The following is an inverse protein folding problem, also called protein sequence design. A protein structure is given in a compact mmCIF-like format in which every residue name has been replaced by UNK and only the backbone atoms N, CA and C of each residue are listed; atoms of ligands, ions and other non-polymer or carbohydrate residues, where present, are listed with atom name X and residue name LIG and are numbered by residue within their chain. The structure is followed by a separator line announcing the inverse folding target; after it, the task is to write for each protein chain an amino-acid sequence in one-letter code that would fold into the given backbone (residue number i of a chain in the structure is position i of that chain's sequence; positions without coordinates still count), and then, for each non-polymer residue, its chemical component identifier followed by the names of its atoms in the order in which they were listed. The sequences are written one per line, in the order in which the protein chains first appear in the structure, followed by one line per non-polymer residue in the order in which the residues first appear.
data_IF_856931657125
#
_entry.id   IF_856931657125
#
_cell.length_a   1.000
_cell.length_b   1.000
_cell.length_c   1.000
_cell.angle_alpha   90.00
_cell.angle_beta   90.00
_cell.angle_gamma   90.00
#
_symmetry.space_group_name_H-M   'P 1'
#
loop_
_entity.id
_entity.type
_entity.pdbx_description
1 polymer ?
#
# COMPACT_ATOMS: atom_id res chain seq x y z
N UNK A 1 -30.96 -18.44 -24.58
CA UNK A 1 -30.71 -17.83 -23.23
C UNK A 1 -29.76 -17.04 -22.90
N UNK A 2 -29.78 -15.09 -23.35
CA UNK A 2 -28.48 -14.95 -22.87
C UNK A 2 -28.38 -14.16 -21.47
N UNK A 3 -27.80 -14.39 -20.73
CA UNK A 3 -27.77 -14.34 -19.42
C UNK A 3 -27.44 -12.65 -19.13
N UNK A 4 -27.63 -11.98 -17.88
CA UNK A 4 -27.39 -11.11 -17.66
C UNK A 4 -26.07 -10.44 -17.83
N UNK A 5 -25.88 -9.38 -18.46
CA UNK A 5 -24.39 -8.44 -18.41
C UNK A 5 -23.45 -8.49 -16.97
N UNK A 6 -21.99 -8.84 -16.84
CA UNK A 6 -21.38 -8.53 -16.15
C UNK A 6 -20.65 -6.91 -16.43
N UNK A 7 -19.98 -6.31 -15.64
CA UNK A 7 -19.71 -4.98 -15.33
C UNK A 7 -18.77 -5.47 -14.10
N UNK A 8 -17.71 -4.57 -13.93
CA UNK A 8 -16.49 -4.57 -13.10
C UNK A 8 -16.07 -3.26 -12.12
N UNK A 9 -15.51 -3.09 -11.20
CA UNK A 9 -15.49 -2.24 -10.14
C UNK A 9 -14.35 -2.11 -10.08
N UNK A 10 -13.34 -1.17 -10.26
CA UNK A 10 -12.19 -1.19 -9.46
C UNK A 10 -11.96 -0.24 -8.37
N UNK A 11 -11.47 -0.36 -7.40
CA UNK A 11 -11.25 0.38 -6.48
C UNK A 11 -9.81 0.89 -6.14
N UNK A 12 -9.00 1.56 -5.41
CA UNK A 12 -7.81 1.99 -5.20
C UNK A 12 -7.73 2.42 -3.86
N UNK A 13 -6.98 2.48 -3.33
CA UNK A 13 -6.76 2.95 -1.62
C UNK A 13 -4.78 3.53 -1.77
N UNK A 14 -4.75 4.89 -1.42
CA UNK A 14 -3.17 5.22 -1.44
C UNK A 14 -3.26 5.39 0.39
N UNK A 15 -1.54 4.18 0.70
CA UNK A 15 -1.34 4.46 1.72
C UNK A 15 -2.66 4.22 2.47
N UNK A 16 -3.01 4.68 3.64
CA UNK A 16 -4.08 4.49 4.64
C UNK A 16 -5.37 5.27 4.38
N UNK A 17 -5.49 5.59 3.33
CA UNK A 17 -6.73 6.26 2.93
C UNK A 17 -7.93 4.86 2.78
N UNK A 18 -9.41 5.31 2.59
CA UNK A 18 -10.35 4.63 2.21
C UNK A 18 -10.12 4.49 0.57
N UNK A 19 -10.91 3.06 0.31
CA UNK A 19 -10.83 2.61 -0.99
C UNK A 19 -12.38 3.72 -1.47
N UNK A 20 -11.29 4.31 -3.37
CA UNK A 20 -11.91 5.21 -3.89
C UNK A 20 -12.42 4.03 -5.08
N UNK A 21 -13.68 4.47 -5.47
CA UNK A 21 -13.95 3.71 -7.11
C UNK A 21 -12.62 4.57 -8.06
N UNK A 22 -12.41 3.82 -9.35
CA UNK A 22 -11.39 4.52 -10.29
C UNK A 22 -11.85 4.34 -11.05
N UNK A 23 -12.67 2.96 -11.43
CA UNK A 23 -13.36 2.64 -12.72
C UNK A 23 -14.54 1.77 -12.43
N UNK A 24 -15.49 2.04 -13.49
CA UNK A 24 -16.93 1.16 -13.19
C UNK A 24 -17.57 0.98 -14.93
N UNK A 25 -16.96 -0.34 -15.32
CA UNK A 25 -17.84 -0.56 -16.68
C UNK A 25 -17.24 -2.04 -16.81
N UNK A 26 -18.01 -2.26 -18.57
CA UNK A 26 -17.63 -3.77 -18.82
C UNK A 26 -15.89 -4.33 -19.48
N UNK A 27 -15.08 -3.26 -19.74
CA UNK A 27 -13.81 -3.63 -19.86
C UNK A 27 -13.04 -4.33 -18.62
N UNK A 28 -12.09 -5.20 -19.06
CA UNK A 28 -11.37 -5.89 -18.06
C UNK A 28 -9.94 -5.61 -18.33
N UNK A 29 -9.60 -4.20 -18.39
CA UNK A 29 -8.26 -3.54 -18.55
C UNK A 29 -9.06 -2.61 -18.47
N UNK A 30 -8.32 -1.64 -17.10
CA UNK A 30 -8.15 -0.52 -16.84
C UNK A 30 -6.66 0.35 -16.52
N UNK A 31 -6.89 1.31 -16.94
CA UNK A 31 -5.34 2.08 -16.91
C UNK A 31 -5.04 3.26 -16.11
N UNK A 32 -4.52 3.42 -14.92
CA UNK A 32 -4.73 4.34 -14.09
C UNK A 32 -3.60 5.47 -14.15
N UNK A 33 -3.79 6.48 -14.22
CA UNK A 33 -2.37 7.33 -14.65
C UNK A 33 -2.49 8.29 -13.62
N UNK A 34 -0.74 9.19 -13.59
CA UNK A 34 -0.97 9.85 -12.51
C UNK A 34 -1.03 9.14 -10.86
N UNK A 35 -0.28 8.22 -10.57
CA UNK A 35 0.01 7.91 -9.81
C UNK A 35 1.07 8.37 -8.99
N UNK A 36 0.97 9.12 -7.48
CA UNK A 36 2.32 9.74 -6.95
C UNK A 36 3.19 8.52 -6.61
N UNK A 37 4.55 9.08 -7.35
CA UNK A 37 5.71 8.22 -6.70
C UNK A 37 5.92 8.00 -5.38
N UNK A 38 6.59 6.92 -4.97
CA UNK A 38 6.69 6.38 -3.88
C UNK A 38 5.96 6.51 -2.92
N UNK A 39 4.43 6.36 -3.38
CA UNK A 39 3.17 6.04 -2.57
C UNK A 39 2.94 4.44 -2.72
N UNK A 40 2.01 4.29 -1.68
CA UNK A 40 1.79 2.73 -1.87
C UNK A 40 0.59 2.88 -2.24
N UNK A 41 -0.13 2.45 -3.08
CA UNK A 41 -1.53 2.17 -3.95
C UNK A 41 -1.86 0.62 -3.42
N UNK A 42 -3.03 0.11 -3.23
CA UNK A 42 -3.63 -0.63 -3.15
C UNK A 42 -4.94 -0.99 -3.94
N UNK A 43 -5.45 -2.02 -4.74
CA UNK A 43 -6.04 -2.11 -5.81
C UNK A 43 -6.69 -3.52 -5.74
N UNK A 44 -8.14 -3.51 -5.56
CA UNK A 44 -8.93 -4.44 -5.33
C UNK A 44 -10.07 -3.94 -6.76
N UNK A 45 -10.88 -5.31 -7.33
CA UNK A 45 -11.83 -5.33 -8.24
C UNK A 45 -12.57 -6.66 -7.66
N UNK A 46 -14.13 -5.84 -8.14
CA UNK A 46 -15.31 -6.77 -7.97
C UNK A 46 -15.94 -7.37 -9.40
N UNK A 47 -16.68 -7.88 -9.03
CA UNK A 47 -17.43 -8.24 -10.50
C UNK A 47 -18.67 -7.82 -9.92
N UNK A 48 -20.03 -7.21 -11.18
CA UNK A 48 -21.31 -6.56 -10.86
C UNK A 48 -22.07 -7.08 -11.60
N UNK A 49 -22.96 -8.06 -11.25
CA UNK A 49 -23.96 -8.55 -12.49
C UNK A 49 -25.09 -7.07 -12.42
N UNK A 50 -25.44 -6.96 -13.68
CA UNK A 50 -26.44 -6.44 -13.92
C UNK A 50 -27.86 -7.01 -14.43
N UNK A 51 -28.49 -6.85 -13.78
CA UNK A 51 -30.05 -7.48 -13.26
C UNK A 51 -31.16 -6.73 -14.35
N UNK A 52 -31.69 -7.03 -14.96
CA UNK A 52 -32.63 -6.11 -15.62
C UNK A 52 -33.72 -5.39 -14.85
N UNK A 53 -34.45 -5.88 -13.90
CA UNK A 53 -35.69 -5.65 -13.36
C UNK A 53 -35.24 -5.77 -11.93
N UNK A 54 -33.66 -5.65 -11.17
CA UNK A 54 -33.18 -5.87 -9.68
C UNK A 54 -32.05 -4.90 -9.61
N UNK A 55 -31.92 -4.47 -8.65
CA UNK A 55 -30.19 -3.63 -8.13
C UNK A 55 -29.15 -4.84 -8.34
N UNK A 56 -28.17 -3.98 -8.80
CA UNK A 56 -26.96 -4.35 -9.53
C UNK A 56 -26.01 -5.40 -8.23
N UNK A 57 -25.90 -6.22 -8.67
CA UNK A 57 -25.18 -7.50 -7.49
C UNK A 57 -24.06 -7.32 -7.58
N UNK A 58 -23.31 -7.06 -6.86
CA UNK A 58 -21.78 -6.96 -6.41
C UNK A 58 -21.44 -8.22 -5.68
N UNK A 59 -20.21 -8.84 -6.55
CA UNK A 59 -19.60 -9.98 -5.86
C UNK A 59 -18.80 -9.73 -4.80
N UNK A 60 -17.95 -10.60 -4.16
CA UNK A 60 -16.90 -10.33 -3.34
C UNK A 60 -15.50 -9.66 -4.06
N UNK A 61 -14.86 -8.73 -3.46
CA UNK A 61 -13.49 -7.93 -3.75
C UNK A 61 -12.73 -9.12 -3.85
N UNK A 62 -12.01 -9.13 -5.04
CA UNK A 62 -10.26 -9.83 -5.15
C UNK A 62 -9.75 -10.03 -4.28
N UNK A 63 -8.24 -10.37 -4.08
CA UNK A 63 -7.31 -9.90 -2.99
C UNK A 63 -7.37 -8.63 -3.68
N UNK A 64 -6.25 -7.90 -2.76
CA UNK A 64 -5.67 -6.89 -2.56
C UNK A 64 -4.30 -6.87 -3.31
N UNK A 65 -3.96 -6.06 -4.62
CA UNK A 65 -3.18 -5.85 -4.89
C UNK A 65 -2.10 -4.62 -4.75
N UNK A 66 -1.16 -4.52 -4.09
CA UNK A 66 -0.41 -3.76 -3.16
C UNK A 66 0.88 -2.87 -4.47
N UNK A 67 1.15 -1.81 -5.08
CA UNK A 67 1.89 -1.97 -6.18
C UNK A 67 2.27 -0.46 -5.37
N UNK A 68 3.94 0.04 -5.75
CA UNK A 68 4.02 1.26 -5.52
C UNK A 68 5.18 1.91 -6.65
N UNK A 69 4.51 2.38 -7.10
CA UNK A 69 5.36 3.43 -8.40
C UNK A 69 6.76 4.13 -8.01
N UNK A 70 7.59 3.33 -8.71
CA UNK A 70 8.75 4.07 -8.39
C UNK A 70 9.11 5.21 -9.56
N UNK A 71 10.03 6.43 -9.11
CA UNK A 71 10.25 7.31 -10.03
C UNK A 71 11.26 7.23 -10.91
N UNK A 72 11.29 6.61 -12.25
CA UNK A 72 11.98 6.05 -12.63
C UNK A 72 13.31 7.32 -13.59
N UNK A 73 14.10 7.56 -12.69
CA UNK A 73 14.94 8.33 -13.18
C UNK A 73 15.66 7.92 -14.67
N UNK A 74 15.38 7.83 -15.66
CA UNK A 74 15.94 7.69 -16.88
C UNK A 74 17.08 8.46 -17.25
N UNK A 75 18.23 7.31 -16.69
CA UNK A 75 19.21 7.78 -17.16
C UNK A 75 19.52 6.50 -17.95
N UNK A 76 20.55 6.55 -19.63
CA UNK A 76 20.11 5.74 -20.67
C UNK A 76 21.19 4.58 -20.67
N UNK A 77 20.52 3.50 -21.21
CA UNK A 77 20.90 2.52 -22.05
C UNK A 77 21.67 1.59 -20.78
N UNK A 78 21.16 -0.19 -21.52
CA UNK A 78 21.49 -1.05 -21.85
C UNK A 78 20.76 -2.59 -22.34
N UNK A 79 20.64 -2.56 -23.33
CA UNK A 79 19.78 -3.82 -24.16
C UNK A 79 20.91 -5.13 -23.42
N UNK A 80 20.38 -5.87 -22.33
CA UNK A 80 21.26 -7.27 -22.52
C UNK A 80 19.95 -8.20 -21.92
N UNK A 81 20.08 -8.91 -22.65
CA UNK A 81 19.11 -10.39 -22.93
C UNK A 81 19.73 -10.90 -21.64
N UNK A 82 19.25 -12.34 -20.69
CA UNK A 82 19.83 -13.90 -20.54
C UNK A 82 20.24 -13.72 -19.13
N UNK A 83 19.73 -14.32 -18.15
CA UNK A 83 20.79 -15.09 -17.36
C UNK A 83 20.05 -14.80 -15.52
N UNK A 84 19.54 -15.87 -14.73
CA UNK A 84 19.11 -15.39 -13.50
C UNK A 84 20.88 -15.39 -12.90
N UNK A 85 20.76 -15.16 -12.09
CA UNK A 85 21.86 -15.16 -10.78
C UNK A 85 21.34 -13.93 -9.58
N UNK A 86 21.72 -14.91 -8.32
CA UNK A 86 21.87 -14.01 -7.27
C UNK A 86 22.83 -12.78 -6.96
N UNK A 87 22.05 -12.28 -6.11
CA UNK A 87 23.36 -11.54 -5.53
C UNK A 87 22.84 -9.82 -5.58
N UNK A 88 22.05 -9.03 -5.47
CA UNK A 88 21.71 -7.70 -4.79
C UNK A 88 21.50 -7.52 -3.84
N UNK A 89 21.99 -7.36 -2.61
CA UNK A 89 21.62 -6.89 -1.47
C UNK A 89 20.60 -5.74 -1.52
N UNK A 90 19.57 -5.79 -0.74
CA UNK A 90 18.68 -4.46 -0.60
C UNK A 90 19.70 -3.66 0.15
N UNK A 91 19.50 -2.70 -0.37
CA UNK A 91 19.94 -1.27 0.40
C UNK A 91 18.31 -1.06 1.19
N UNK A 92 18.65 -1.99 2.24
CA UNK A 92 17.95 -1.86 3.27
C UNK A 92 17.09 -0.35 3.93
N UNK A 93 16.04 -0.07 3.09
CA UNK A 93 15.51 1.50 4.10
C UNK A 93 15.39 0.90 5.08
N UNK A 94 16.52 2.06 6.02
CA UNK A 94 16.57 1.87 7.54
C UNK A 94 15.01 2.10 8.01
N UNK A 95 14.44 1.01 7.80
CA UNK A 95 13.01 0.61 8.31
C UNK A 95 12.43 0.76 9.71
N UNK A 96 11.39 1.85 9.50
CA UNK A 96 10.61 2.39 10.88
C UNK A 96 10.96 1.22 12.26
N UNK A 97 11.23 0.17 12.18
CA UNK A 97 11.40 -0.35 13.80
C UNK A 97 12.55 0.34 13.95
N UNK A 98 14.01 0.73 13.67
CA UNK A 98 15.18 1.63 13.91
C UNK A 98 14.44 3.01 14.30
N UNK A 99 13.92 3.92 13.80
CA UNK A 99 13.35 4.73 14.64
C UNK A 99 12.29 4.73 15.93
N UNK A 100 11.77 3.79 15.63
CA UNK A 100 10.44 3.36 17.17
C UNK A 100 11.67 3.28 17.99
N UNK A 101 12.67 2.41 18.07
CA UNK A 101 13.59 1.49 18.80
C UNK A 101 14.24 2.88 19.61
N UNK A 102 14.86 4.21 18.89
CA UNK A 102 15.52 5.15 19.42
C UNK A 102 14.00 5.86 20.02
N UNK A 103 13.20 6.01 19.79
CA UNK A 103 12.04 6.98 20.62
C UNK A 103 11.84 6.16 21.97
N UNK A 104 11.97 4.78 21.75
CA UNK A 104 11.64 3.50 23.37
C UNK A 104 12.77 4.02 24.01
N UNK A 105 13.84 3.74 23.54
CA UNK A 105 15.55 4.27 24.12
C UNK A 105 15.28 5.70 24.93
N UNK A 106 15.29 6.45 24.18
CA UNK A 106 15.33 7.83 24.99
C UNK A 106 13.97 7.71 25.78
N UNK A 107 12.31 7.88 25.79
CA UNK A 107 11.85 7.53 26.64
C UNK A 107 11.62 7.08 27.74
N UNK A 108 12.52 5.55 27.73
CA UNK A 108 13.05 4.89 29.09
C UNK A 108 14.14 5.89 29.93
N UNK A 109 14.61 6.42 29.17
CA UNK A 109 15.88 6.86 29.65
C UNK A 109 15.37 8.27 30.54
N UNK A 110 14.24 8.77 30.04
CA UNK A 110 13.62 9.51 30.47
C UNK A 110 12.97 9.45 31.53
N UNK A 111 12.16 8.39 31.88
CA UNK A 111 11.49 7.75 33.06
C UNK A 111 12.06 6.81 33.97
N UNK A 112 13.16 6.66 33.80
CA UNK A 112 14.24 5.95 34.91
C UNK A 112 14.30 7.35 35.35
N UNK A 113 14.95 8.62 35.04
CA UNK A 113 15.43 9.83 35.38
C UNK A 113 14.31 10.65 36.54
N UNK A 114 13.30 10.95 35.92
CA UNK A 114 12.23 11.13 36.49
C UNK A 114 12.17 10.35 37.92
N UNK A 115 11.97 9.18 37.80
CA UNK A 115 11.87 8.25 39.12
C UNK A 115 13.29 8.69 39.89
N UNK A 116 14.49 8.85 39.74
CA UNK A 116 15.11 9.38 40.45
C UNK A 116 15.03 10.70 40.69
N UNK A 117 14.88 11.48 40.33
CA UNK A 117 14.18 12.57 40.56
C UNK A 117 13.43 12.98 41.81
N UNK A 118 12.03 11.80 41.56
CA UNK A 118 10.77 12.04 42.50
C UNK A 118 11.85 11.06 43.93
N UNK A 119 12.31 10.63 43.39
CA UNK A 119 13.12 9.73 44.77
C UNK A 119 13.77 10.62 45.64
N UNK A 120 14.86 11.46 44.89
CA UNK A 120 15.86 12.43 45.54
C UNK A 120 14.93 12.97 46.28
N UNK A 121 13.90 14.07 45.75
CA UNK A 121 12.94 15.08 46.45
C UNK A 121 11.81 14.68 47.37
N UNK A 122 11.37 13.06 46.92
CA UNK A 122 10.88 12.30 48.17
C UNK A 122 11.35 11.70 49.53
N UNK A 123 12.13 11.18 49.37
CA UNK A 123 13.15 10.32 50.32
C UNK A 123 14.41 11.49 51.17
N UNK A 124 14.32 12.71 50.28
CA UNK A 124 15.53 13.20 51.17
C UNK A 124 14.63 14.55 51.83
#
# INVERSE_FOLDING_TARGET
MKGDPIIYTVQSMMGNSEYKQVYKGSATSYQMSGLQPNSEYRFRVCAIRQCQDAPELSGPYSPTVTLSPQRSELSAGSVSSVGPRAGADPVRPLTDEQWAALIIMLCAVISILIAFIIQYFVIK
#
